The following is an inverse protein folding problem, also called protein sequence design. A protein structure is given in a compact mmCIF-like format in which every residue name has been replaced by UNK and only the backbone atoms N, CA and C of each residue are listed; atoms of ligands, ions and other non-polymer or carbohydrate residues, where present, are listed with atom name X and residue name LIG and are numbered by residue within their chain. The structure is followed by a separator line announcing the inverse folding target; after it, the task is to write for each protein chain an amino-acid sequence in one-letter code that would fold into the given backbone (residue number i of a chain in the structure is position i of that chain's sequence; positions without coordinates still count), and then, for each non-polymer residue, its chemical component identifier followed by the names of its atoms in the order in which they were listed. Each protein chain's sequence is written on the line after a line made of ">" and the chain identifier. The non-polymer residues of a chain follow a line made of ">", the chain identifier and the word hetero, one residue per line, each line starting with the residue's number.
data_IF_708764753736
#
_entry.id   IF_708764753736
#
_cell.length_a   1.000
_cell.length_b   1.000
_cell.length_c   1.000
_cell.angle_alpha   90.00
_cell.angle_beta   90.00
_cell.angle_gamma   90.00
#
_symmetry.space_group_name_H-M   'P 1'
#
loop_
_entity.id
_entity.type
_entity.pdbx_description
1 polymer ?
#
# COMPACT_ATOMS: atom_id res chain seq x y z
N UNK A 1 15.02 45.45 -30.75
CA UNK A 1 14.88 44.76 -29.83
C UNK A 1 13.63 43.49 -29.70
N UNK A 2 12.34 44.33 -30.17
CA UNK A 2 11.48 43.31 -30.14
C UNK A 2 11.33 41.89 -30.67
N UNK A 3 11.75 41.91 -31.91
CA UNK A 3 12.05 40.43 -32.68
C UNK A 3 13.04 39.40 -31.65
N UNK A 4 14.29 40.52 -30.88
CA UNK A 4 15.32 39.04 -30.02
C UNK A 4 14.27 39.14 -28.39
N UNK A 5 13.25 39.87 -28.16
CA UNK A 5 12.64 39.25 -27.44
C UNK A 5 11.32 38.24 -27.70
N UNK A 6 10.84 38.14 -28.64
CA UNK A 6 9.85 37.26 -29.28
C UNK A 6 10.53 35.91 -29.74
N UNK A 7 11.68 35.88 -29.81
CA UNK A 7 12.76 34.57 -30.09
C UNK A 7 12.86 33.33 -29.06
N UNK A 8 13.73 34.84 -28.13
CA UNK A 8 13.66 34.12 -26.66
C UNK A 8 12.64 33.43 -25.95
N UNK A 9 11.49 34.26 -26.20
CA UNK A 9 9.73 33.54 -26.00
C UNK A 9 9.78 32.19 -26.49
N UNK A 10 9.71 32.24 -27.83
CA UNK A 10 9.38 30.97 -28.48
C UNK A 10 10.48 29.86 -28.25
N UNK A 11 11.44 30.09 -28.27
CA UNK A 11 12.78 28.87 -27.48
C UNK A 11 12.34 28.81 -25.94
N UNK A 12 11.86 29.73 -25.50
CA UNK A 12 11.31 28.89 -23.79
C UNK A 12 10.04 28.39 -23.78
N UNK A 13 8.75 28.37 -24.50
CA UNK A 13 8.35 27.52 -24.78
C UNK A 13 7.62 26.77 -25.45
N UNK A 14 9.06 26.23 -26.88
CA UNK A 14 9.65 24.71 -27.39
C UNK A 14 10.58 24.46 -26.16
N UNK A 15 11.10 24.71 -25.42
CA UNK A 15 11.22 23.84 -24.64
C UNK A 15 10.76 22.95 -23.33
N UNK A 16 9.60 23.94 -23.12
CA UNK A 16 8.88 23.57 -22.09
C UNK A 16 7.64 22.80 -22.51
N UNK A 17 7.26 22.40 -23.90
CA UNK A 17 6.67 21.61 -24.93
C UNK A 17 7.51 20.60 -24.74
N UNK A 18 9.13 20.15 -24.45
CA UNK A 18 9.21 19.03 -24.52
C UNK A 18 9.19 18.29 -23.31
N UNK A 19 9.19 18.81 -22.50
CA UNK A 19 8.91 18.37 -20.65
C UNK A 19 7.59 17.10 -20.63
N UNK A 20 6.96 18.03 -21.19
CA UNK A 20 5.35 17.79 -21.26
C UNK A 20 5.01 15.99 -22.09
N UNK A 21 6.18 15.91 -22.46
CA UNK A 21 5.74 14.16 -23.27
C UNK A 21 5.68 12.88 -21.96
N UNK A 22 4.31 12.75 -21.71
CA UNK A 22 4.07 11.84 -20.50
C UNK A 22 4.70 10.71 -21.43
N UNK A 23 5.41 9.69 -20.94
CA UNK A 23 5.54 8.57 -21.26
C UNK A 23 5.05 7.34 -20.95
N UNK A 24 4.49 7.42 -22.48
CA UNK A 24 3.39 5.59 -22.39
C UNK A 24 3.71 4.64 -21.70
N UNK A 25 3.02 3.81 -20.69
CA UNK A 25 3.63 2.59 -20.30
C UNK A 25 3.74 1.52 -21.74
N UNK A 26 5.17 1.17 -21.83
CA UNK A 26 5.26 0.11 -22.32
C UNK A 26 4.75 -1.20 -21.67
N UNK A 27 4.00 -2.04 -22.54
CA UNK A 27 3.36 -3.49 -22.33
C UNK A 27 5.15 -4.41 -21.95
N UNK A 28 6.32 -3.95 -22.34
CA UNK A 28 7.20 -4.88 -22.10
C UNK A 28 7.61 -4.91 -20.97
N UNK A 29 7.83 -3.27 -20.42
CA UNK A 29 8.53 -2.72 -19.50
C UNK A 29 7.28 -3.22 -18.04
N UNK A 30 5.84 -3.41 -18.34
CA UNK A 30 5.29 -4.03 -17.62
C UNK A 30 5.22 -5.38 -17.16
N UNK A 31 5.48 -5.78 -18.08
CA UNK A 31 5.88 -7.76 -18.50
C UNK A 31 7.09 -8.12 -17.49
N UNK A 32 8.40 -7.18 -17.79
CA UNK A 32 9.82 -7.59 -17.37
C UNK A 32 9.37 -7.01 -15.89
N UNK A 33 8.35 -5.88 -15.11
CA UNK A 33 7.96 -5.75 -13.65
C UNK A 33 7.48 -6.25 -13.21
N UNK A 34 6.40 -7.07 -13.72
CA UNK A 34 5.72 -8.34 -13.37
C UNK A 34 6.66 -9.38 -12.95
N UNK A 35 7.44 -9.99 -13.86
CA UNK A 35 8.21 -10.92 -12.76
C UNK A 35 9.22 -10.69 -11.52
N UNK A 36 9.35 -9.34 -11.85
CA UNK A 36 10.24 -9.00 -10.58
C UNK A 36 9.38 -8.91 -9.02
N UNK A 37 7.82 -8.15 -9.24
CA UNK A 37 6.83 -7.77 -8.53
C UNK A 37 6.02 -8.60 -8.35
N UNK A 38 5.43 -9.41 -8.80
CA UNK A 38 4.40 -9.80 -8.86
C UNK A 38 4.28 -10.77 -7.39
N UNK A 39 4.63 -11.87 -7.31
CA UNK A 39 4.95 -12.57 -5.88
C UNK A 39 5.11 -11.50 -4.51
N UNK A 40 5.87 -10.19 -4.61
CA UNK A 40 5.73 -9.43 -3.66
C UNK A 40 4.72 -8.56 -3.42
N UNK A 41 4.35 -7.91 -4.41
CA UNK A 41 3.04 -7.19 -4.63
C UNK A 41 1.71 -8.48 -3.99
N UNK A 42 1.92 -9.43 -3.57
CA UNK A 42 0.98 -10.46 -3.47
C UNK A 42 1.19 -10.30 -1.79
N UNK A 43 2.75 -10.22 -1.34
CA UNK A 43 2.82 -10.61 0.00
C UNK A 43 2.52 -8.87 0.51
N UNK A 44 2.50 -7.48 0.33
CA UNK A 44 2.19 -6.22 0.46
C UNK A 44 0.70 -6.07 0.23
N UNK A 45 0.31 -6.95 0.00
CA UNK A 45 -1.41 -6.78 -0.46
C UNK A 45 -1.84 -8.21 0.90
N UNK A 46 -1.68 -8.95 1.71
CA UNK A 46 -1.66 -9.41 2.21
C UNK A 46 -1.05 -8.42 3.76
N UNK A 47 -0.25 -8.28 3.70
CA UNK A 47 0.38 -7.29 4.95
C UNK A 47 -0.90 -6.03 5.18
N UNK A 48 -0.93 -5.10 3.92
CA UNK A 48 -2.07 -4.21 4.15
C UNK A 48 -3.36 -4.51 5.06
N UNK A 49 -4.09 -5.77 4.41
CA UNK A 49 -5.35 -6.31 4.60
C UNK A 49 -4.60 -6.75 6.11
N UNK A 50 -3.97 -7.08 6.75
CA UNK A 50 -3.77 -7.76 8.00
C UNK A 50 -3.53 -6.25 8.72
N UNK A 51 -3.09 -5.25 9.00
CA UNK A 51 -2.37 -3.96 9.06
C UNK A 51 -3.79 -3.65 9.54
N UNK A 52 -4.51 -3.20 8.79
CA UNK A 52 -5.90 -3.14 8.57
C UNK A 52 -6.46 -3.66 9.73
N UNK A 53 -6.79 -5.13 9.51
CA UNK A 53 -7.78 -5.34 10.49
C UNK A 53 -6.97 -5.33 11.88
N UNK A 54 -5.45 -5.35 12.27
CA UNK A 54 -5.04 -5.01 13.30
C UNK A 54 -5.42 -3.88 13.94
N UNK A 55 -5.38 -3.13 13.04
CA UNK A 55 -5.94 -1.41 13.47
C UNK A 55 -7.62 -1.54 14.26
N UNK A 56 -8.27 -2.13 13.26
CA UNK A 56 -9.84 -2.09 13.57
C UNK A 56 -9.76 -2.99 15.08
N UNK A 57 -8.78 -3.96 14.71
CA UNK A 57 -9.20 -4.49 16.70
C UNK A 57 -8.99 -3.73 17.74
N UNK A 58 -7.59 -2.72 17.38
CA UNK A 58 -7.14 -2.32 18.45
C UNK A 58 -8.35 -0.70 18.40
N UNK A 59 -9.03 -0.75 17.70
CA UNK A 59 -10.21 0.47 17.75
C UNK A 59 -11.16 0.20 18.81
N UNK A 60 -11.28 -1.01 17.97
CA UNK A 60 -13.10 -2.04 18.76
C UNK A 60 -12.76 -2.56 20.03
N UNK A 61 -11.36 -2.65 20.47
CA UNK A 61 -10.87 -3.60 21.72
C UNK A 61 -11.54 -2.88 23.29
N UNK A 62 -12.53 -2.41 23.38
CA UNK A 62 -13.22 -2.81 24.58
C UNK A 62 -12.55 -4.39 24.98
N UNK A 63 -11.37 -3.66 25.96
CA UNK A 63 -11.04 -4.81 26.99
C UNK A 63 -10.86 -6.45 26.75
N UNK A 64 -10.81 -7.33 25.39
CA UNK A 64 -11.42 -8.75 25.66
C UNK A 64 -10.04 -9.15 24.43
N UNK A 65 -9.63 -8.89 23.79
CA UNK A 65 -7.97 -9.13 23.16
C UNK A 65 -6.89 -9.48 23.91
N UNK A 66 -6.34 -10.69 24.27
CA UNK A 66 -5.22 -11.12 24.82
C UNK A 66 -4.15 -10.42 23.79
N UNK A 67 -2.98 -9.93 24.38
CA UNK A 67 -1.47 -9.33 24.46
C UNK A 67 -0.92 -10.24 23.19
N UNK A 68 -0.71 -11.42 23.44
CA UNK A 68 -0.33 -12.14 23.01
C UNK A 68 -0.77 -12.43 20.99
N UNK A 69 -2.28 -12.18 21.02
CA UNK A 69 -2.54 -12.24 19.73
C UNK A 69 -2.28 -11.20 18.40
N UNK A 70 -2.20 -9.89 19.45
CA UNK A 70 -1.94 -8.71 18.72
C UNK A 70 -0.26 -9.32 18.17
N UNK A 71 0.26 -9.75 19.09
CA UNK A 71 2.02 -9.88 18.65
C UNK A 71 1.85 -11.10 17.84
N UNK A 72 1.25 -11.89 17.45
CA UNK A 72 1.23 -12.79 16.69
C UNK A 72 0.96 -12.10 15.44
N UNK A 73 -0.29 -11.39 15.23
CA UNK A 73 -0.52 -10.90 13.94
C UNK A 73 0.28 -9.95 13.61
N UNK A 74 0.85 -9.26 14.17
CA UNK A 74 2.41 -8.20 13.91
C UNK A 74 3.69 -9.23 13.68
N UNK A 75 3.53 -9.93 13.94
CA UNK A 75 5.13 -11.30 13.54
C UNK A 75 4.81 -11.56 11.73
N UNK A 76 3.12 -11.90 11.86
CA UNK A 76 2.56 -12.35 10.54
C UNK A 76 2.57 -10.94 9.73
N UNK A 77 2.69 -10.24 9.93
CA UNK A 77 2.82 -8.81 9.43
C UNK A 77 4.20 -8.83 8.98
N UNK A 78 4.63 -8.90 10.04
CA UNK A 78 6.39 -8.70 9.43
C UNK A 78 6.74 -9.84 8.61
N UNK A 79 6.27 -11.12 8.68
CA UNK A 79 6.88 -11.89 7.38
C UNK A 79 6.91 -11.61 6.31
N UNK A 80 5.20 -11.39 6.09
CA UNK A 80 5.27 -10.90 4.93
C UNK A 80 5.76 -8.83 4.23
N UNK A 81 5.97 -8.76 5.21
CA UNK A 81 7.04 -7.27 5.08
C UNK A 81 8.48 -7.68 4.62
N UNK A 82 8.40 -8.68 4.78
CA UNK A 82 10.20 -9.34 5.02
C UNK A 82 10.10 -10.11 3.46
N UNK A 83 9.19 -10.81 3.07
CA UNK A 83 9.19 -11.62 2.30
C UNK A 83 8.50 -10.42 0.60
N UNK A 84 8.06 -9.44 1.32
CA UNK A 84 7.90 -8.53 -0.10
C UNK A 84 9.74 -8.10 -0.39
N UNK A 85 10.31 -7.64 0.96
CA UNK A 85 11.40 -7.47 0.49
C UNK A 85 12.05 -6.08 1.27
N UNK A 86 12.69 -5.82 2.41
CA UNK A 86 12.88 -4.38 2.91
C UNK A 86 13.21 -3.58 2.21
N UNK A 87 12.35 -1.93 2.38
CA UNK A 87 13.16 -1.04 1.59
C UNK A 87 14.19 -0.65 1.01
N UNK A 88 15.04 -1.03 1.70
CA UNK A 88 16.75 -0.86 1.05
C UNK A 88 16.88 -2.04 -0.19
N UNK A 89 16.30 -3.01 0.27
CA UNK A 89 16.57 -4.20 -1.09
C UNK A 89 15.54 -4.05 -2.23
N UNK A 90 14.25 -3.79 -1.98
CA UNK A 90 13.55 -3.43 -2.89
C UNK A 90 13.95 -2.07 -3.57
N UNK A 91 15.10 -0.92 -3.57
CA UNK A 91 15.49 0.00 -4.34
C UNK A 91 16.80 -0.09 -4.87
N UNK A 92 17.12 -1.54 -5.13
CA UNK A 92 17.96 -2.13 -5.45
C UNK A 92 17.52 -3.49 -6.35
N UNK A 93 16.40 -3.40 -6.42
CA UNK A 93 15.88 -3.89 -7.62
C UNK A 93 16.25 -4.24 -8.88
N UNK A 94 16.74 -4.88 -9.82
CA UNK A 94 16.58 -4.48 -11.14
C UNK A 94 15.67 -4.40 -11.42
N UNK A 95 14.88 -3.36 -12.39
CA UNK A 95 13.45 -2.98 -12.78
C UNK A 95 13.48 -2.20 -14.00
N UNK A 96 12.61 -2.08 -15.08
CA UNK A 96 12.84 -1.35 -15.93
C UNK A 96 13.29 0.37 -16.19
N UNK A 97 13.73 0.37 -16.69
CA UNK A 97 14.37 2.04 -16.27
C UNK A 97 13.35 3.09 -16.57
N UNK A 98 12.18 2.85 -17.29
CA UNK A 98 11.11 4.19 -17.39
C UNK A 98 10.57 4.69 -16.30
N UNK A 99 10.37 5.79 -16.86
CA UNK A 99 9.86 6.99 -15.20
C UNK A 99 8.52 6.22 -15.23
N UNK A 100 7.54 5.53 -15.82
CA UNK A 100 6.13 5.48 -15.19
C UNK A 100 6.47 4.53 -14.01
N UNK A 101 7.27 3.01 -14.69
CA UNK A 101 7.86 2.05 -13.69
C UNK A 101 8.65 2.64 -12.49
N UNK A 102 9.77 3.48 -12.65
CA UNK A 102 10.17 3.61 -11.37
C UNK A 102 9.05 4.50 -10.52
N UNK A 103 7.73 5.33 -11.00
CA UNK A 103 7.10 5.95 -10.43
C UNK A 103 6.08 4.82 -9.21
N UNK A 104 5.75 3.69 -10.02
CA UNK A 104 5.10 2.78 -9.00
C UNK A 104 5.97 2.19 -8.40
N UNK A 105 6.97 1.73 -8.37
CA UNK A 105 8.15 1.13 -7.64
C UNK A 105 7.84 1.89 -6.74
N UNK A 106 8.94 2.43 -6.49
CA UNK A 106 8.80 3.79 -5.51
C UNK A 106 7.74 4.25 -4.90
N UNK A 107 6.53 4.02 -5.10
CA UNK A 107 5.23 4.07 -4.20
C UNK A 107 4.99 2.90 -3.45
N UNK A 108 5.70 1.82 -4.19
CA UNK A 108 5.40 0.12 -3.76
C UNK A 108 6.26 0.71 -2.31
N UNK A 109 7.32 0.76 -2.38
CA UNK A 109 8.71 1.23 -1.56
C UNK A 109 7.95 2.08 -0.47
N UNK A 110 7.64 3.07 -0.75
CA UNK A 110 7.23 3.92 0.08
C UNK A 110 5.73 3.20 1.02
N UNK A 111 4.89 2.56 0.28
CA UNK A 111 4.13 1.30 1.13
C UNK A 111 4.76 0.64 2.14
N UNK A 112 5.72 0.34 2.01
CA UNK A 112 6.72 -0.80 3.00
C UNK A 112 7.15 0.38 4.06
N UNK A 113 7.92 1.22 3.88
CA UNK A 113 8.04 1.97 4.49
C UNK A 113 6.94 2.59 5.81
N UNK A 114 5.84 2.93 4.91
CA UNK A 114 4.71 3.44 5.70
C UNK A 114 4.16 2.12 6.58
N UNK A 115 4.15 0.84 6.29
CA UNK A 115 3.50 0.03 6.88
C UNK A 115 4.81 -0.36 8.02
N UNK A 116 6.14 -0.31 8.11
CA UNK A 116 6.84 -0.55 9.21
C UNK A 116 6.93 0.28 10.08
N UNK A 117 6.84 1.92 9.60
CA UNK A 117 6.27 2.71 10.29
C UNK A 117 5.21 2.36 11.71
N UNK A 118 4.07 1.95 11.14
CA UNK A 118 3.04 2.29 11.56
C UNK A 118 2.56 1.26 12.23
N UNK A 119 3.24 -0.32 12.17
CA UNK A 119 3.47 -1.42 12.79
C UNK A 119 4.20 -1.40 14.16
N UNK A 120 5.86 -0.50 13.94
CA UNK A 120 6.60 0.04 14.86
C UNK A 120 5.67 0.89 16.11
N UNK A 121 4.83 1.80 15.46
CA UNK A 121 4.27 2.66 16.15
C UNK A 121 2.93 1.86 17.09
N UNK A 122 2.50 0.71 16.41
CA UNK A 122 1.73 0.18 17.34
C UNK A 122 2.50 -0.76 18.04
N UNK A 123 3.70 -1.50 18.36
CA UNK A 123 4.07 -1.88 19.13
C UNK A 123 5.00 -1.13 20.27
N UNK A 124 4.85 0.07 19.76
CA UNK A 124 5.23 1.04 20.84
C UNK A 124 4.62 1.86 21.82
N UNK A 125 3.29 1.85 20.95
CA UNK A 125 2.14 2.80 21.51
C UNK A 125 1.00 2.20 21.78
N UNK A 126 0.39 1.50 21.00
CA UNK A 126 -0.65 0.99 21.33
C UNK A 126 -1.35 0.21 22.58
N UNK A 127 -0.48 -0.21 23.30
CA UNK A 127 -0.42 -0.39 24.93
C UNK A 127 -0.66 0.89 25.57
N UNK A 128 -0.50 1.88 25.31
CA UNK A 128 -0.28 2.87 25.78
C UNK A 128 -1.53 4.09 25.82
N UNK A 129 -1.97 3.94 24.51
CA UNK A 129 -3.13 4.45 24.44
C UNK A 129 -2.82 5.73 23.13
N UNK A 130 -1.42 5.75 22.88
CA UNK A 130 -1.12 7.04 22.35
C UNK A 130 -0.63 7.51 20.92
N UNK A 131 -0.89 6.56 20.10
CA UNK A 131 -0.89 7.34 18.16
C UNK A 131 -1.11 6.08 17.31
N UNK A 132 -2.45 5.56 17.93
CA UNK A 132 -3.00 4.82 16.97
C UNK A 132 -3.49 5.34 15.08
N UNK A 133 -4.24 6.45 15.19
CA UNK A 133 -4.18 7.56 14.33
C UNK A 133 -2.92 7.89 13.49
N UNK A 134 -1.73 8.09 13.85
CA UNK A 134 -0.87 8.10 12.69
C UNK A 134 -0.50 6.25 12.09
N UNK A 135 -0.71 5.43 12.73
CA UNK A 135 -0.55 3.94 12.08
C UNK A 135 -1.67 3.68 11.31
N UNK A 136 -2.98 4.54 11.65
CA UNK A 136 -4.54 4.42 10.72
C UNK A 136 -3.92 5.12 9.51
N UNK A 137 -3.46 6.61 9.56
CA UNK A 137 -3.24 7.23 8.50
C UNK A 137 -1.95 6.73 7.69
N UNK A 138 -0.80 6.32 8.04
CA UNK A 138 -0.06 5.34 7.51
C UNK A 138 -0.52 4.03 6.42
N UNK A 139 -1.54 3.60 7.18
CA UNK A 139 -1.74 2.09 6.24
C UNK A 139 -2.54 3.05 4.87
N UNK A 140 -3.62 3.85 5.20
CA UNK A 140 -4.25 4.33 4.60
C UNK A 140 -3.16 4.73 3.39
N UNK A 141 -2.55 5.61 3.59
CA UNK A 141 -1.85 6.21 2.56
C UNK A 141 -1.09 4.87 1.65
N UNK A 142 -0.71 4.01 2.89
CA UNK A 142 0.29 2.23 1.89
C UNK A 142 -0.69 1.86 1.11
N UNK A 143 -2.43 1.63 1.51
CA UNK A 143 -3.45 1.35 0.50
C UNK A 143 -3.75 2.09 -0.67
N UNK A 144 -3.90 3.21 -0.36
CA UNK A 144 -3.75 4.19 -1.61
C UNK A 144 -2.54 3.82 -3.23
N UNK A 145 -1.36 4.06 -2.35
CA UNK A 145 -0.23 3.36 -3.10
C UNK A 145 -0.09 2.63 -3.94
N UNK A 146 -0.56 1.31 -3.08
CA UNK A 146 -0.39 -0.02 -3.72
C UNK A 146 -2.01 -0.40 -4.96
N UNK A 147 -3.08 0.27 -4.42
CA UNK A 147 -4.07 -0.29 -5.33
C UNK A 147 -3.88 0.60 -6.81
N UNK A 148 -3.12 2.13 -6.51
CA UNK A 148 -2.83 2.87 -7.20
C UNK A 148 -1.67 2.24 -8.84
N UNK A 149 -0.89 1.71 -8.50
CA UNK A 149 0.13 0.50 -9.30
C UNK A 149 -0.58 -0.68 -9.23
N UNK A 150 -1.48 -1.16 -8.64
CA UNK A 150 -2.31 -2.54 -8.93
C UNK A 150 -2.76 -2.29 -10.04
N UNK A 151 -3.88 -1.25 -10.05
CA UNK A 151 -4.93 -0.91 -11.09
C UNK A 151 -3.90 -0.32 -12.57
N UNK A 152 -2.70 0.03 -12.23
CA UNK A 152 -2.10 0.73 -13.69
C UNK A 152 -1.32 -0.31 -14.52
N UNK A 153 -0.72 -0.98 -12.76
CA UNK A 153 0.19 -2.52 -14.07
C UNK A 153 -0.57 -3.52 -14.43
N UNK A 154 -1.56 -4.30 -13.46
CA UNK A 154 -2.89 -5.21 -14.11
C UNK A 154 -4.23 -4.44 -14.41
N UNK A 155 -4.80 -3.49 -14.57
CA UNK A 155 -5.43 -3.25 -15.32
C UNK A 155 -6.95 -3.82 -14.92
N UNK A 156 -6.78 -4.24 -13.67
CA UNK A 156 -8.38 -5.75 -13.40
C UNK A 156 -9.06 -4.91 -13.90
N UNK A 157 -10.21 -5.41 -14.72
CA UNK A 157 -11.57 -5.38 -15.18
C UNK A 157 -12.18 -5.41 -14.04
N UNK A 158 -12.90 -4.27 -13.77
CA UNK A 158 -14.04 -3.35 -12.62
C UNK A 158 -13.23 -2.57 -11.44
N UNK A 159 -14.29 -1.56 -11.23
CA UNK A 159 -14.07 -0.90 -9.81
C UNK A 159 -13.42 -1.77 -9.09
N UNK A 160 -12.31 -1.08 -8.66
CA UNK A 160 -11.17 -1.71 -7.27
C UNK A 160 -11.88 -0.34 -6.12
N UNK A 161 -13.12 -1.05 -5.93
CA UNK A 161 -13.59 -0.03 -4.77
C UNK A 161 -12.83 -1.07 -3.62
N UNK A 162 -12.11 0.19 -2.33
CA UNK A 162 -11.58 -0.42 -1.26
C UNK A 162 -12.80 -1.29 -0.55
N UNK A 163 -12.78 -2.77 0.24
CA UNK A 163 -13.80 -3.23 0.53
C UNK A 163 -14.05 -2.16 2.23
N UNK A 164 -14.53 -1.45 2.09
CA UNK A 164 -14.74 -0.79 3.38
C UNK A 164 -16.26 -1.00 4.15
N UNK A 165 -16.92 -2.17 3.76
CA UNK A 165 -17.53 -3.25 4.43
C UNK A 165 -17.25 -4.36 5.27
N UNK A 166 -16.60 -4.51 6.60
CA UNK A 166 -16.43 -5.97 6.81
C UNK A 166 -17.88 -6.69 7.16
N UNK A 167 -17.22 -8.05 6.35
CA UNK A 167 -18.15 -9.29 5.95
C UNK A 167 -17.89 -9.91 7.62
N UNK A 168 -19.14 -9.45 8.10
CA UNK A 168 -18.78 -10.48 9.24
C UNK A 168 -19.27 -11.36 9.36
N UNK A 169 -18.15 -12.65 10.14
CA UNK A 169 -18.67 -13.87 9.79
C UNK A 169 -19.39 -14.47 10.75
N UNK A 170 -20.64 -15.02 10.88
CA UNK A 170 -21.15 -15.64 11.54
C UNK A 170 -19.94 -16.79 12.23
N UNK A 171 -18.94 -16.37 13.28
CA UNK A 171 -18.30 -17.29 14.03
C UNK A 171 -18.74 -17.38 15.56
N UNK A 172 -19.05 -18.97 15.53
CA UNK A 172 -20.04 -19.40 16.57
C UNK A 172 -21.25 -20.46 16.29
N UNK A 173 -21.31 -21.61 16.97
CA UNK A 173 -22.57 -22.29 16.93
C UNK A 173 -23.29 -21.02 17.66
N UNK A 174 -24.56 -20.59 16.77
CA UNK A 174 -25.53 -20.07 17.35
C UNK A 174 -26.34 -20.77 18.48
N UNK A 175 -26.26 -20.59 19.77
CA UNK A 175 -27.28 -21.66 21.00
C UNK A 175 -28.74 -22.08 20.57
N UNK A 176 -28.67 -23.24 19.74
CA UNK A 176 -30.32 -23.77 19.78
C UNK A 176 -30.80 -23.07 20.79
N UNK A 177 -32.20 -22.45 19.96
CA UNK A 177 -33.17 -21.95 21.56
C UNK A 177 -33.85 -22.75 22.02
N UNK A 178 -33.99 -23.05 23.36
CA UNK A 178 -34.62 -23.72 24.03
C UNK A 178 -36.16 -23.51 24.36
N UNK A 179 -36.96 -24.01 23.13
CA UNK A 179 -38.51 -24.19 23.95
C UNK A 179 -38.47 -24.58 24.61
N UNK A 180 -38.79 -23.50 25.81
CA UNK A 180 -39.82 -24.31 27.18
C UNK A 180 -40.86 -24.47 26.95
N UNK A 181 -41.51 -25.87 26.67
CA UNK A 181 -42.80 -26.52 26.88
C UNK A 181 -43.36 -26.25 28.10
#
# INVERSE_FOLDING_TARGET
>A
MLFKKIYLFIIFITLFSTIACEQKLNKEDIESYKQVMDVRLGHLGNALIMQGRLLDAYNQNNATADENHFKEAEELIKIHLTKLGIPSELKELDIPNSKPIKKFHNSIVESSELLIAAINMLEDQAWLGGSVSFAEASVDKARVNFQTVVKAIYNPKGEVKPITEHKEYDVGEKPELIELE
#
